data_IF_835710601679
#
_entry.id   IF_835710601679
#
_cell.length_a   1.000
_cell.length_b   1.000
_cell.length_c   1.000
_cell.angle_alpha   90.00
_cell.angle_beta   90.00
_cell.angle_gamma   90.00
#
_symmetry.space_group_name_H-M   'P 1'
#
loop_
_entity.id
_entity.type
_entity.pdbx_description
1 polymer ?
#
# COMPACT_ATOMS: atom_id res chain seq x y z
N UNK A 1 15.39 14.37 0.77
CA UNK A 1 15.41 13.73 -0.22
C UNK A 1 16.86 14.74 -0.84
N UNK A 2 17.38 13.95 -1.57
CA UNK A 2 18.53 15.17 -2.43
C UNK A 2 18.08 15.45 -3.58
N UNK A 3 18.55 16.35 -4.17
CA UNK A 3 18.30 16.77 -5.62
C UNK A 3 18.16 15.76 -6.78
N UNK A 4 19.37 14.88 -6.49
CA UNK A 4 19.65 14.10 -7.70
C UNK A 4 18.60 12.82 -7.69
N UNK A 5 17.70 12.52 -6.36
CA UNK A 5 17.26 11.44 -5.99
C UNK A 5 15.57 12.35 -6.60
N UNK A 6 15.28 13.33 -6.21
CA UNK A 6 13.81 14.21 -6.86
C UNK A 6 14.08 14.00 -8.27
N UNK A 7 15.06 14.65 -8.84
CA UNK A 7 15.38 14.19 -10.61
C UNK A 7 15.40 12.45 -11.08
N UNK A 8 15.56 12.11 -10.21
CA UNK A 8 15.32 10.46 -10.75
C UNK A 8 13.87 9.96 -10.37
N UNK A 9 13.74 10.09 -9.46
CA UNK A 9 11.52 9.80 -9.31
C UNK A 9 11.23 10.93 -10.33
N UNK A 10 11.43 12.09 -10.68
CA UNK A 10 10.41 13.19 -11.76
C UNK A 10 10.52 12.12 -12.82
N UNK A 11 12.14 11.25 -13.62
CA UNK A 11 12.01 10.75 -14.52
C UNK A 11 10.87 9.29 -15.09
N UNK A 12 10.84 9.04 -13.88
CA UNK A 12 10.09 7.74 -13.64
C UNK A 12 8.76 8.08 -13.75
N UNK A 13 7.93 9.08 -12.50
CA UNK A 13 6.52 9.86 -13.15
C UNK A 13 6.82 10.01 -14.37
N UNK A 14 7.09 10.80 -15.37
CA UNK A 14 6.98 11.20 -16.78
C UNK A 14 6.95 9.43 -17.19
N UNK A 15 7.30 8.74 -17.81
CA UNK A 15 7.24 7.35 -18.04
C UNK A 15 6.19 7.19 -17.65
N UNK A 16 5.91 6.67 -16.47
CA UNK A 16 4.14 6.29 -15.75
C UNK A 16 2.86 6.92 -16.55
N UNK A 17 3.29 8.59 -16.10
CA UNK A 17 2.56 9.35 -17.24
C UNK A 17 2.05 9.26 -18.61
N UNK A 18 3.20 9.00 -19.18
CA UNK A 18 3.18 8.54 -20.51
C UNK A 18 2.44 7.57 -20.93
N UNK A 19 2.89 5.99 -20.28
CA UNK A 19 2.18 4.52 -20.09
C UNK A 19 0.33 4.81 -20.26
N UNK A 20 0.42 5.23 -19.17
CA UNK A 20 -1.23 5.69 -18.63
C UNK A 20 -1.66 6.74 -19.43
N UNK A 21 -1.40 7.36 -19.82
CA UNK A 21 -1.83 8.70 -20.83
C UNK A 21 -2.33 7.64 -22.09
N UNK A 22 -1.85 6.75 -22.58
CA UNK A 22 -2.47 5.93 -23.75
C UNK A 22 -3.21 5.22 -23.86
N UNK A 23 -3.44 4.64 -22.60
CA UNK A 23 -4.80 3.55 -22.26
C UNK A 23 -5.94 4.12 -21.37
N UNK A 24 -5.85 5.15 -20.65
CA UNK A 24 -6.68 5.47 -19.67
C UNK A 24 -8.01 6.28 -20.17
N UNK A 25 -7.97 6.79 -21.48
CA UNK A 25 -8.82 6.98 -22.18
C UNK A 25 -9.41 6.56 -23.20
N UNK A 26 -9.61 4.84 -23.47
CA UNK A 26 -10.20 4.10 -23.81
C UNK A 26 -11.39 3.87 -23.34
N UNK A 27 -12.48 3.57 -24.22
CA UNK A 27 -13.99 2.98 -23.68
C UNK A 27 -13.90 2.12 -22.96
N UNK A 28 -12.95 0.91 -23.05
CA UNK A 28 -13.41 0.13 -21.71
C UNK A 28 -12.53 0.52 -20.53
N UNK A 29 -11.79 1.40 -20.50
CA UNK A 29 -11.12 1.74 -19.18
C UNK A 29 -12.09 2.53 -18.56
N UNK A 30 -12.67 4.04 -19.38
CA UNK A 30 -13.93 4.58 -18.91
C UNK A 30 -14.88 3.36 -18.27
N UNK A 31 -15.45 2.43 -19.30
CA UNK A 31 -16.56 1.84 -18.66
C UNK A 31 -16.18 0.97 -16.99
N UNK A 32 -14.86 0.68 -17.01
CA UNK A 32 -14.13 0.14 -15.62
C UNK A 32 -14.14 0.99 -14.86
N UNK A 33 -13.28 2.43 -14.91
CA UNK A 33 -13.83 3.42 -13.90
C UNK A 33 -14.99 3.62 -13.49
N UNK A 34 -16.11 3.82 -14.24
CA UNK A 34 -17.28 4.07 -13.93
C UNK A 34 -17.91 2.84 -12.72
N UNK A 35 -17.27 1.53 -13.08
CA UNK A 35 -17.93 0.59 -12.39
C UNK A 35 -17.22 0.30 -10.88
N UNK A 36 -16.08 0.68 -11.21
CA UNK A 36 -15.27 0.55 -9.60
C UNK A 36 -15.86 1.99 -9.01
N UNK A 37 -16.24 3.14 -9.71
CA UNK A 37 -16.52 4.01 -8.65
C UNK A 37 -18.10 3.72 -7.47
N UNK A 38 -18.69 3.00 -8.69
CA UNK A 38 -20.45 2.16 -8.58
C UNK A 38 -19.83 1.41 -7.28
N UNK A 39 -18.84 0.37 -7.54
CA UNK A 39 -18.59 -0.50 -6.34
C UNK A 39 -17.84 -0.30 -5.06
N UNK A 40 -17.17 0.67 -4.76
CA UNK A 40 -16.43 1.82 -4.01
C UNK A 40 -17.32 2.55 -3.39
N UNK A 41 -18.29 2.63 -3.83
CA UNK A 41 -20.09 3.40 -3.53
C UNK A 41 -20.00 2.38 -3.11
N UNK A 42 -21.05 1.23 -3.27
CA UNK A 42 -21.72 0.71 -3.10
C UNK A 42 -21.10 -0.01 -1.36
N UNK A 43 -19.69 -0.56 -1.41
CA UNK A 43 -19.17 -1.00 -0.28
C UNK A 43 -19.13 -0.54 0.44
N UNK A 44 -19.09 1.04 0.44
CA UNK A 44 -18.93 1.94 1.84
C UNK A 44 -20.37 2.11 2.28
N UNK A 45 -21.59 1.81 1.20
CA UNK A 45 -22.85 2.32 2.27
C UNK A 45 -23.25 1.23 2.39
N UNK A 46 -22.66 -0.08 2.47
CA UNK A 46 -22.96 -1.61 3.14
C UNK A 46 -21.63 -1.96 3.54
N UNK A 47 -20.82 -1.43 4.19
CA UNK A 47 -19.71 -1.98 5.43
C UNK A 47 -19.66 -2.54 5.91
N UNK A 48 -21.09 -2.58 6.85
CA UNK A 48 -21.08 -3.59 7.76
C UNK A 48 -21.72 -4.83 7.73
N UNK A 49 -22.69 -4.89 6.20
CA UNK A 49 -23.32 -6.15 5.49
C UNK A 49 -22.37 -6.76 4.91
N UNK A 50 -21.02 -6.11 4.36
CA UNK A 50 -19.96 -6.97 3.63
C UNK A 50 -19.19 -7.19 4.47
N UNK A 51 -19.01 -6.97 5.59
CA UNK A 51 -17.97 -6.77 6.77
C UNK A 51 -18.22 -8.67 7.01
N UNK A 52 -19.53 -8.34 7.89
CA UNK A 52 -20.26 -9.51 8.51
C UNK A 52 -20.31 -10.70 7.34
N UNK A 53 -20.70 -10.78 5.80
CA UNK A 53 -20.43 -11.65 4.92
C UNK A 53 -19.08 -12.21 4.94
N UNK A 54 -18.18 -10.82 4.45
CA UNK A 54 -16.20 -11.97 4.91
C UNK A 54 -16.24 -12.65 6.18
N UNK A 55 -16.53 -12.27 7.02
CA UNK A 55 -15.99 -12.99 8.12
C UNK A 55 -17.16 -14.56 7.93
N UNK A 56 -18.28 -14.87 7.46
CA UNK A 56 -18.92 -15.98 7.67
C UNK A 56 -18.54 -16.78 6.32
N UNK A 57 -17.98 -15.92 5.05
CA UNK A 57 -16.94 -16.55 3.94
C UNK A 57 -15.69 -17.56 4.04
N UNK A 58 -15.17 -16.49 4.89
CA UNK A 58 -13.60 -17.05 5.22
C UNK A 58 -13.33 -18.53 6.30
N UNK A 59 -14.59 -18.27 7.40
CA UNK A 59 -14.97 -19.53 8.14
C UNK A 59 -15.20 -20.53 6.92
N UNK A 60 -15.57 -20.74 6.23
CA UNK A 60 -16.24 -21.86 5.60
C UNK A 60 -15.23 -21.44 4.07
N UNK A 61 -14.26 -21.24 3.90
CA UNK A 61 -13.26 -21.79 3.15
C UNK A 61 -11.93 -21.83 4.09
N UNK A 62 -12.06 -21.79 5.07
CA UNK A 62 -11.34 -22.12 6.55
C UNK A 62 -10.32 -21.12 6.41
N UNK A 63 -10.33 -20.20 6.16
CA UNK A 63 -9.31 -19.00 6.03
C UNK A 63 -9.83 -18.70 7.96
N UNK A 64 -8.94 -18.42 8.50
CA UNK A 64 -9.26 -17.90 9.75
C UNK A 64 -9.20 -16.28 9.94
N UNK A 65 -9.94 -15.49 10.48
CA UNK A 65 -10.42 -13.99 10.15
C UNK A 65 -9.88 -14.19 11.52
N UNK A 66 -9.18 -12.54 11.79
CA UNK A 66 -8.79 -11.61 12.92
C UNK A 66 -9.29 -10.71 12.85
N UNK A 67 -9.83 -9.65 14.12
CA UNK A 67 -10.16 -8.22 13.64
C UNK A 67 -9.45 -7.34 14.65
N UNK A 68 -8.64 -6.24 14.09
CA UNK A 68 -7.69 -5.22 14.60
C UNK A 68 -8.72 -4.17 14.75
N UNK A 69 -8.19 -3.33 15.74
CA UNK A 69 -9.10 -2.23 15.44
C UNK A 69 -7.84 -1.27 15.51
N UNK A 70 -7.09 -1.68 15.87
CA UNK A 70 -5.80 -0.83 15.84
C UNK A 70 -4.77 -1.44 15.59
N UNK A 71 -3.28 -0.42 15.60
CA UNK A 71 -2.06 -1.07 14.28
C UNK A 71 -1.54 -2.04 15.75
N UNK A 72 -1.71 -1.56 17.01
CA UNK A 72 -1.35 -2.78 18.02
C UNK A 72 -1.49 -4.16 18.45
N UNK A 73 -3.52 -3.64 18.44
CA UNK A 73 -3.88 -5.48 18.07
C UNK A 73 -3.24 -6.41 16.93
N UNK A 74 -3.14 -5.70 15.37
CA UNK A 74 -2.79 -6.37 14.74
C UNK A 74 -1.13 -7.03 14.59
N UNK A 75 -0.26 -5.96 15.42
CA UNK A 75 0.84 -6.40 16.22
C UNK A 75 1.02 -7.25 16.75
N UNK A 76 0.14 -7.58 18.00
CA UNK A 76 -0.25 -8.47 18.98
C UNK A 76 -0.38 -9.54 18.39
N UNK A 77 -1.39 -9.78 17.23
CA UNK A 77 -2.00 -10.88 17.08
C UNK A 77 -0.46 -11.59 15.55
N UNK A 78 0.31 -10.65 15.15
CA UNK A 78 1.45 -11.21 14.20
C UNK A 78 2.16 -11.79 15.14
N UNK A 79 2.63 -11.22 16.45
CA UNK A 79 3.02 -11.79 17.12
C UNK A 79 3.03 -13.02 18.11
N UNK A 80 1.90 -13.35 18.14
CA UNK A 80 1.41 -14.57 18.22
C UNK A 80 1.74 -15.81 17.26
N UNK A 81 0.90 -14.95 16.26
CA UNK A 81 1.26 -16.48 15.75
C UNK A 81 2.80 -16.55 14.62
N UNK A 82 3.61 -15.47 15.12
CA UNK A 82 5.24 -15.83 14.59
C UNK A 82 5.79 -16.86 15.49
N UNK A 83 5.27 -16.80 17.04
CA UNK A 83 5.53 -17.12 18.24
C UNK A 83 5.35 -18.93 17.96
N UNK A 84 3.78 -18.97 17.81
CA UNK A 84 3.49 -20.14 17.37
C UNK A 84 4.29 -20.94 16.19
N UNK A 85 4.25 -20.63 15.70
CA UNK A 85 5.56 -21.26 14.26
C UNK A 85 6.92 -21.03 14.32
N UNK A 86 7.70 -20.86 15.57
CA UNK A 86 9.26 -20.66 16.13
C UNK A 86 9.80 -19.95 14.74
N UNK A 87 9.28 -18.86 14.31
CA UNK A 87 10.04 -18.23 12.95
C UNK A 87 11.04 -17.14 13.24
N UNK A 88 12.24 -17.96 12.49
CA UNK A 88 13.03 -17.11 13.00
C UNK A 88 13.10 -15.61 11.61
N UNK A 89 12.71 -16.05 10.61
CA UNK A 89 13.09 -15.33 9.36
C UNK A 89 11.60 -15.26 8.57
N UNK A 90 10.78 -14.17 7.95
CA UNK A 90 9.50 -13.62 7.58
C UNK A 90 9.70 -13.82 6.14
N UNK A 91 9.38 -13.99 5.22
CA UNK A 91 8.64 -13.47 3.92
C UNK A 91 8.01 -12.63 3.85
N UNK A 92 8.75 -11.10 3.54
CA UNK A 92 7.15 -9.83 3.86
C UNK A 92 7.14 -9.70 2.12
N UNK A 93 5.92 -9.71 1.81
CA UNK A 93 5.40 -9.11 0.16
C UNK A 93 5.21 -7.41 0.80
N UNK A 94 4.97 -6.79 -0.22
CA UNK A 94 5.16 -5.14 0.20
C UNK A 94 3.48 -4.70 0.27
N UNK A 95 3.68 -3.97 1.02
CA UNK A 95 2.15 -3.92 1.46
C UNK A 95 2.20 -2.20 2.27
N UNK A 96 1.26 -1.17 1.86
CA UNK A 96 0.97 -0.06 2.47
C UNK A 96 0.50 -0.24 3.97
N UNK A 97 -0.56 -1.58 3.89
CA UNK A 97 -0.94 -1.83 5.53
C UNK A 97 0.15 -2.09 6.28
N UNK A 98 1.03 -3.05 5.93
CA UNK A 98 1.87 -3.26 6.77
C UNK A 98 2.83 -2.41 7.05
N UNK A 99 3.09 -1.23 6.14
CA UNK A 99 3.69 0.13 6.48
C UNK A 99 3.19 0.67 7.84
N UNK A 100 1.99 0.80 7.70
CA UNK A 100 1.03 1.93 7.99
C UNK A 100 1.33 1.43 9.77
N UNK A 101 1.17 -0.19 10.29
CA UNK A 101 1.35 -0.23 11.97
C UNK A 101 2.47 -0.55 11.77
N UNK A 102 3.78 -0.55 11.18
CA UNK A 102 5.21 -0.19 11.29
C UNK A 102 5.46 -1.63 11.56
N UNK A 103 5.26 -2.53 10.77
CA UNK A 103 5.41 -4.22 11.03
C UNK A 103 7.38 -4.13 10.95
N UNK A 104 7.89 -3.21 10.32
CA UNK A 104 9.45 -3.76 10.44
C UNK A 104 10.51 -3.32 11.61
N UNK A 105 10.13 -2.21 12.02
CA UNK A 105 10.43 -1.41 13.65
C UNK A 105 9.69 -2.22 14.54
N UNK A 106 9.06 -2.79 14.31
CA UNK A 106 8.33 -3.56 15.84
C UNK A 106 8.57 -5.46 15.95
N UNK A 107 8.62 -5.95 15.23
CA UNK A 107 9.12 -7.63 14.68
C UNK A 107 11.44 -7.12 15.09
N UNK A 108 11.57 -8.29 16.61
CA UNK A 108 13.00 -8.41 16.26
C UNK A 108 13.43 -9.90 15.88
N UNK A 109 12.91 -10.15 14.51
CA UNK A 109 13.48 -11.61 13.86
C UNK A 109 14.02 -10.58 11.99
N UNK A 110 14.46 -11.63 11.77
CA UNK A 110 14.85 -11.69 9.93
C UNK A 110 13.41 -11.12 9.06
N UNK A 111 13.15 -10.23 8.92
CA UNK A 111 12.32 -9.78 7.69
C UNK A 111 12.69 -9.47 6.65
N UNK A 112 12.65 -10.31 5.36
CA UNK A 112 13.07 -10.11 3.79
C UNK A 112 12.40 -9.79 3.30
N UNK A 113 12.27 -8.38 2.60
CA UNK A 113 11.62 -8.12 1.61
C UNK A 113 11.52 -8.74 0.71
N UNK A 114 10.61 -9.20 -0.22
CA UNK A 114 10.45 -9.91 -1.45
C UNK A 114 9.97 -9.33 -2.80
N UNK A 115 9.53 -7.86 -2.88
CA UNK A 115 9.45 -7.02 -3.70
C UNK A 115 10.88 -6.21 -4.21
N UNK A 116 11.50 -6.39 -5.25
CA UNK A 116 12.68 -6.25 -5.70
C UNK A 116 13.14 -4.52 -5.42
N UNK A 117 11.99 -3.29 -5.35
CA UNK A 117 11.75 -2.08 -4.84
C UNK A 117 12.33 -1.56 -2.90
N UNK A 118 11.54 -2.81 -2.54
CA UNK A 118 11.31 -2.82 -1.09
C UNK A 118 12.94 -3.37 -0.65
N UNK A 119 12.81 -4.60 -1.64
CA UNK A 119 14.31 -5.22 -0.89
C UNK A 119 15.44 -4.19 -1.15
N UNK A 120 15.84 -3.36 -2.54
CA UNK A 120 17.32 -2.33 -2.43
C UNK A 120 16.63 -1.30 -1.51
N UNK A 121 15.70 -0.47 -1.02
CA UNK A 121 15.71 -0.28 -0.20
C UNK A 121 15.86 -0.48 1.60
N UNK A 122 15.49 -1.67 2.05
CA UNK A 122 15.82 -2.72 3.01
C UNK A 122 17.49 -2.61 3.34
N UNK A 123 18.10 -2.71 1.91
CA UNK A 123 19.46 -2.82 1.75
C UNK A 123 20.34 -1.26 2.07
N UNK A 124 19.38 -0.25 1.47
CA UNK A 124 19.73 1.02 2.02
C UNK A 124 19.74 1.14 3.44
N UNK A 125 21.11 1.44 4.23
CA UNK A 125 20.96 1.13 5.69
C UNK A 125 19.92 3.21 6.22
N UNK A 126 20.51 3.31 5.64
CA UNK A 126 19.38 5.04 6.15
C UNK A 126 18.81 5.13 4.65
N UNK A 127 17.73 6.11 5.23
CA UNK A 127 16.69 7.05 4.13
C UNK A 127 15.96 6.40 3.38
N UNK A 128 15.39 4.97 4.22
CA UNK A 128 14.62 4.14 3.28
C UNK A 128 13.43 3.94 3.16
N UNK A 129 12.65 5.65 3.34
CA UNK A 129 11.08 5.59 2.70
C UNK A 129 10.73 5.36 1.24
N UNK A 130 10.41 4.70 0.97
CA UNK A 130 9.39 4.39 -0.32
C UNK A 130 8.82 5.51 -1.11
N UNK A 131 9.17 5.74 -2.10
CA UNK A 131 8.89 7.36 -2.86
C UNK A 131 7.70 7.18 -3.94
N UNK A 132 7.09 5.79 -4.02
CA UNK A 132 5.85 5.51 -4.99
C UNK A 132 5.19 3.96 -4.46
N UNK A 133 3.83 3.91 -4.16
CA UNK A 133 3.12 2.36 -4.01
C UNK A 133 4.05 1.24 -4.62
N UNK A 134 4.00 1.52 -5.81
CA UNK A 134 4.39 0.26 -6.83
C UNK A 134 5.84 0.63 -7.65
N UNK A 135 6.36 1.23 -7.15
CA UNK A 135 8.38 2.30 -7.40
C UNK A 135 8.63 2.65 -6.06
N UNK A 136 8.67 1.35 -4.73
CA UNK A 136 9.32 2.15 -3.90
C UNK A 136 10.99 3.21 -3.92
N UNK A 137 11.56 2.28 -4.54
CA UNK A 137 12.61 2.38 -4.71
C UNK A 137 12.34 3.40 -6.36
N UNK A 138 12.13 4.38 -7.04
CA UNK A 138 11.95 5.29 -8.34
C UNK A 138 12.62 6.02 -8.23
N UNK A 139 13.30 6.87 -7.11
CA UNK A 139 13.89 7.84 -6.89
C UNK A 139 15.97 7.59 -7.00
N UNK A 140 15.88 6.03 -6.88
CA UNK A 140 17.27 5.64 -7.23
C UNK A 140 17.88 5.73 -8.55
N UNK A 141 19.01 5.74 -8.64
CA UNK A 141 19.18 5.48 -10.03
C UNK A 141 20.23 4.41 -10.40
N UNK A 142 20.42 3.71 -11.53
CA UNK A 142 21.23 2.41 -11.77
C UNK A 142 22.88 2.76 -10.59
N UNK A 143 23.23 3.46 -10.97
CA UNK A 143 24.41 3.24 -10.15
C UNK A 143 24.62 3.45 -7.84
N UNK A 144 23.61 4.13 -7.90
CA UNK A 144 23.50 4.66 -6.49
C UNK A 144 22.72 3.05 -5.46
N UNK A 145 22.04 2.30 -7.11
CA UNK A 145 21.60 0.50 -6.26
C UNK A 145 22.88 0.04 -6.67
N UNK A 146 23.84 0.26 -7.65
CA UNK A 146 24.77 -0.70 -7.72
C UNK A 146 25.52 -0.54 -6.67
N UNK A 147 25.79 0.25 -6.14
CA UNK A 147 26.58 0.85 -4.65
C UNK A 147 26.14 -0.15 -3.95
N UNK A 148 24.71 0.34 -3.57
CA UNK A 148 24.26 0.09 -2.67
C UNK A 148 24.00 -2.20 -2.29
N UNK A 149 23.79 -2.46 -3.34
CA UNK A 149 23.68 -4.09 -3.56
C UNK A 149 25.27 -4.48 -3.23
N UNK A 150 26.28 -3.73 -4.00
CA UNK A 150 27.55 -4.86 -3.71
C UNK A 150 28.16 -4.39 -2.57
N UNK A 151 27.66 -3.53 -2.16
CA UNK A 151 28.44 -2.85 -0.60
C UNK A 151 27.30 -4.22 0.94
N UNK A 152 25.85 -3.99 0.53
CA UNK A 152 25.59 -4.53 1.61
C UNK A 152 25.37 -6.31 1.33
N UNK A 153 25.52 -6.69 -0.27
CA UNK A 153 25.64 -8.36 -0.30
C UNK A 153 26.49 -8.47 -0.64
N UNK A 154 27.84 -7.86 -0.33
CA UNK A 154 29.55 -8.23 -0.77
C UNK A 154 29.58 -8.72 -2.09
N UNK A 155 29.17 -8.41 -2.76
CA UNK A 155 28.93 -8.57 -4.35
C UNK A 155 29.96 -7.41 -5.30
N UNK A 156 30.26 -8.06 -6.47
CA UNK A 156 31.04 -7.23 -7.42
C UNK A 156 29.95 -7.15 -8.34
N UNK A 157 28.48 -6.49 -8.94
CA UNK A 157 28.14 -6.41 -9.90
C UNK A 157 27.91 -5.37 -10.94
N UNK A 158 27.95 -5.26 -12.41
CA UNK A 158 28.26 -4.03 -12.74
C UNK A 158 27.00 -3.34 -12.73
N UNK A 159 26.79 -2.20 -13.25
CA UNK A 159 26.04 -1.16 -13.44
C UNK A 159 24.48 -1.65 -14.23
N UNK A 160 24.50 -2.98 -14.18
CA UNK A 160 23.65 -3.69 -15.15
C UNK A 160 21.88 -3.99 -14.60
N UNK A 161 20.96 -3.49 -14.63
CA UNK A 161 19.77 -4.03 -14.41
C UNK A 161 19.65 -5.14 -13.71
N UNK A 162 20.44 -6.31 -15.11
CA UNK A 162 19.67 -7.60 -14.93
C UNK A 162 20.61 -8.41 -14.15
N UNK A 163 22.12 -7.65 -14.02
CA UNK A 163 22.53 -8.61 -13.13
C UNK A 163 22.28 -8.08 -11.95
N UNK A 164 22.21 -6.65 -11.40
CA UNK A 164 21.49 -6.07 -10.05
C UNK A 164 20.72 -7.06 -9.45
N UNK A 165 19.77 -7.05 -10.61
CA UNK A 165 18.36 -8.33 -10.50
C UNK A 165 18.71 -9.63 -10.06
N UNK A 166 19.58 -10.06 -10.37
CA UNK A 166 19.94 -11.58 -10.03
C UNK A 166 20.73 -11.90 -8.89
N UNK A 167 21.72 -10.86 -8.64
CA UNK A 167 22.08 -10.55 -6.87
C UNK A 167 21.34 -10.67 -5.69
N UNK A 168 20.63 -9.65 -6.21
CA UNK A 168 19.17 -9.15 -4.99
C UNK A 168 18.52 -10.57 -5.18
N UNK A 169 17.62 -11.07 -6.13
CA UNK A 169 17.11 -12.31 -6.50
C UNK A 169 17.62 -13.51 -5.66
N UNK A 170 19.11 -13.93 -6.01
CA UNK A 170 19.85 -14.98 -5.33
C UNK A 170 19.82 -14.79 -3.98
N UNK A 171 20.25 -13.67 -3.33
CA UNK A 171 19.88 -13.40 -1.84
C UNK A 171 18.50 -13.58 -1.01
N UNK A 172 17.68 -12.73 -1.71
CA UNK A 172 16.44 -13.28 -1.50
C UNK A 172 15.91 -14.79 -1.02
N UNK A 173 16.23 -15.14 -2.18
CA UNK A 173 16.07 -16.95 -2.12
C UNK A 173 16.46 -17.63 -1.54
N UNK A 174 17.69 -17.18 -1.42
CA UNK A 174 18.75 -18.18 -0.15
C UNK A 174 18.63 -17.50 1.43
N UNK A 175 18.24 -16.32 2.03
CA UNK A 175 17.59 -16.12 3.09
C UNK A 175 15.80 -17.08 3.19
N UNK A 176 15.13 -17.24 2.27
CA UNK A 176 14.18 -17.50 2.53
C UNK A 176 13.74 -19.37 2.47
N UNK A 177 14.87 -19.96 1.99
CA UNK A 177 15.13 -21.04 2.13
C UNK A 177 14.37 -21.65 3.35
N UNK A 178 14.73 -21.23 4.36
CA UNK A 178 13.92 -22.13 5.68
C UNK A 178 12.80 -21.49 6.36
N UNK A 179 12.48 -20.34 5.39
CA UNK A 179 10.97 -19.27 6.18
C UNK A 179 9.95 -20.17 5.94
N UNK A 180 9.23 -20.22 7.22
CA UNK A 180 7.71 -21.20 7.40
C UNK A 180 6.72 -19.94 6.97
N UNK A 181 7.40 -18.51 7.70
CA UNK A 181 6.21 -17.72 7.63
C UNK A 181 6.24 -16.41 6.47
N UNK A 182 5.00 -16.34 5.75
CA UNK A 182 5.18 -15.24 4.85
C UNK A 182 3.80 -14.09 5.28
N UNK A 183 3.98 -12.86 5.25
CA UNK A 183 3.45 -11.68 5.50
C UNK A 183 3.07 -11.08 4.49
N UNK A 184 1.91 -10.87 4.00
CA UNK A 184 1.39 -9.86 2.94
C UNK A 184 0.26 -9.00 3.26
N UNK A 185 -0.16 -8.05 2.04
CA UNK A 185 -1.18 -6.92 2.57
C UNK A 185 -2.19 -7.59 1.07
N UNK A 186 -3.10 -6.88 0.88
CA UNK A 186 -4.33 -7.06 -0.18
C UNK A 186 -4.63 -6.00 -0.94
N UNK A 187 -4.94 -6.08 -2.04
CA UNK A 187 -5.64 -5.00 -3.24
C UNK A 187 -7.11 -5.07 -3.03
N UNK A 188 -7.67 -6.47 -2.91
CA UNK A 188 -9.28 -6.24 -2.50
C UNK A 188 -9.23 -7.17 -1.89
N UNK A 189 -10.18 -7.34 -1.24
CA UNK A 189 -11.66 -8.50 -0.87
C UNK A 189 -12.99 -9.22 -1.10
N UNK A 190 -12.87 -9.93 -1.62
CA UNK A 190 -14.30 -10.42 -1.99
C UNK A 190 -15.03 -10.51 -0.98
N UNK A 191 -16.01 -10.28 -0.36
CA UNK A 191 -17.35 -10.82 0.73
C UNK A 191 -18.07 -12.12 0.36
N UNK A 192 -18.16 -12.25 -0.94
CA UNK A 192 -19.37 -13.39 -0.99
C UNK A 192 -18.37 -14.41 -1.40
N UNK A 193 -17.46 -14.52 -1.88
CA UNK A 193 -16.76 -16.03 -2.52
C UNK A 193 -15.96 -16.10 -1.14
N UNK A 194 -15.67 -15.15 -0.11
CA UNK A 194 -14.63 -15.11 1.00
C UNK A 194 -12.90 -15.16 0.83
N UNK A 195 -12.58 -14.85 -0.35
CA UNK A 195 -11.24 -14.53 -1.42
C UNK A 195 -10.62 -13.18 -1.17
N UNK A 196 -8.90 -13.16 -1.32
CA UNK A 196 -8.47 -12.04 -0.62
C UNK A 196 -7.59 -12.17 -2.52
N UNK A 197 -8.07 -10.81 -3.16
CA UNK A 197 -6.98 -10.59 -4.40
C UNK A 197 -6.05 -9.86 -4.16
N UNK A 198 -4.84 -10.47 -4.83
CA UNK A 198 -3.18 -9.42 -4.84
C UNK A 198 -2.59 -9.79 -6.01
N UNK A 199 -2.45 -8.35 -6.66
CA UNK A 199 -1.37 -8.31 -7.96
C UNK A 199 -0.10 -8.35 -7.49
N UNK A 200 0.59 -8.27 -8.51
CA UNK A 200 2.07 -8.41 -8.73
C UNK A 200 3.41 -9.06 -10.29
N UNK A 201 3.96 -8.43 -10.57
CA UNK A 201 4.72 -8.23 -11.91
C UNK A 201 5.86 -9.67 -11.39
N UNK A 202 6.52 -9.58 -10.33
CA UNK A 202 7.81 -10.11 -9.97
C UNK A 202 7.63 -11.52 -9.47
N UNK A 203 6.50 -11.97 -9.00
CA UNK A 203 6.32 -13.46 -8.72
C UNK A 203 6.20 -13.62 -6.85
N UNK A 204 6.91 -12.10 -6.78
CA UNK A 204 7.02 -12.05 -4.82
C UNK A 204 5.85 -12.53 -4.34
N UNK A 205 4.85 -12.48 -4.19
CA UNK A 205 3.93 -12.87 -3.54
C UNK A 205 3.30 -14.23 -3.96
N UNK A 206 3.31 -14.85 -5.07
CA UNK A 206 3.63 -15.90 -4.82
C UNK A 206 4.46 -17.19 -3.73
N UNK A 207 5.50 -16.57 -4.13
CA UNK A 207 6.67 -16.83 -2.58
C UNK A 207 6.47 -16.39 -1.54
N UNK A 208 5.74 -15.68 -0.93
CA UNK A 208 4.90 -15.51 0.60
C UNK A 208 3.90 -16.47 0.48
N UNK A 209 3.05 -16.55 -0.24
CA UNK A 209 1.67 -16.86 -0.35
C UNK A 209 1.83 -18.56 -0.38
N UNK A 210 2.82 -18.93 -0.34
CA UNK A 210 3.19 -20.29 -0.78
C UNK A 210 3.92 -21.36 0.99
N UNK A 211 4.19 -19.74 1.69
CA UNK A 211 4.74 -20.52 3.31
C UNK A 211 4.14 -21.23 3.67
N UNK A 212 4.07 -22.08 5.28
CA UNK A 212 3.44 -22.52 6.08
C UNK A 212 2.26 -22.11 6.48
N UNK A 213 2.18 -21.01 6.89
CA UNK A 213 1.81 -19.83 7.40
C UNK A 213 1.85 -18.84 6.55
N UNK A 214 0.63 -17.91 5.64
CA UNK A 214 0.42 -16.76 5.11
C UNK A 214 -0.31 -15.90 6.19
N UNK A 215 0.34 -15.15 6.43
CA UNK A 215 -0.28 -13.84 6.98
C UNK A 215 -1.12 -12.83 6.23
N UNK A 216 -2.47 -12.47 6.08
CA UNK A 216 -2.32 -11.03 5.51
C UNK A 216 -3.21 -10.13 6.38
N UNK A 217 -2.22 -9.24 6.18
CA UNK A 217 -3.07 -7.82 6.26
C UNK A 217 -3.77 -6.97 5.92
N UNK A 218 -5.52 -6.50 6.22
CA UNK A 218 -6.05 -5.58 5.23
C UNK A 218 -6.24 -4.53 5.92
N UNK A 219 -6.78 -3.75 5.17
CA UNK A 219 -7.77 -2.53 5.85
C UNK A 219 -9.30 -3.13 5.49
N UNK A 220 -10.16 -2.62 6.34
CA UNK A 220 -11.51 -3.23 5.84
C UNK A 220 -12.16 -2.56 4.54
N UNK A 221 -11.45 -1.26 4.16
CA UNK A 221 -11.89 -0.44 3.25
C UNK A 221 -11.41 -1.35 2.08
N UNK A 222 -10.90 -2.48 1.74
CA UNK A 222 -10.71 -3.63 0.74
C UNK A 222 -11.52 -4.11 0.26
N UNK A 223 -12.81 -4.69 1.33
CA UNK A 223 -14.05 -5.23 1.33
C UNK A 223 -14.90 -4.89 0.03
N UNK A 224 -15.24 -6.00 -0.93
CA UNK A 224 -16.00 -5.08 -1.98
C UNK A 224 -17.08 -6.93 -2.30
N UNK A 225 -18.19 -6.62 -3.20
CA UNK A 225 -18.63 -7.46 -3.09
C UNK A 225 -18.56 -8.57 -3.21
N UNK A 226 -18.10 -8.99 -4.87
CA UNK A 226 -18.30 -10.47 -5.11
C UNK A 226 -16.25 -10.46 -6.01
N UNK A 227 -15.85 -11.49 -6.04
CA UNK A 227 -15.00 -11.77 -7.03
C UNK A 227 -14.26 -10.81 -7.76
N UNK A 228 -15.94 -10.78 -9.19
CA UNK A 228 -15.62 -9.90 -10.18
C UNK A 228 -15.25 -8.39 -9.90
N UNK A 229 -15.89 -7.81 -9.21
CA UNK A 229 -16.10 -6.61 -8.29
C UNK A 229 -14.40 -6.17 -7.59
N UNK A 230 -14.18 -7.59 -6.88
CA UNK A 230 -12.54 -7.54 -6.52
C UNK A 230 -11.42 -7.35 -7.94
N UNK A 231 -11.78 -8.18 -8.67
CA UNK A 231 -11.04 -8.37 -9.63
C UNK A 231 -10.99 -7.01 -11.06
N UNK A 232 -12.28 -6.41 -10.70
CA UNK A 232 -12.50 -4.70 -11.65
C UNK A 232 -11.21 -3.92 -10.79
N UNK A 233 -11.28 -3.28 -9.45
CA UNK A 233 -10.42 -3.09 -8.71
C UNK A 233 -8.88 -3.29 -9.06
N UNK A 234 -8.44 -4.07 -8.98
CA UNK A 234 -7.35 -4.14 -9.14
C UNK A 234 -6.67 -4.18 -10.48
N UNK A 235 -7.86 -4.77 -11.29
CA UNK A 235 -7.55 -4.38 -12.92
C UNK A 235 -7.68 -2.73 -13.12
N UNK A 236 -8.12 -1.76 -12.31
CA UNK A 236 -7.99 -0.58 -12.26
C UNK A 236 -6.93 -0.24 -11.85
N UNK A 237 -6.59 -0.65 -10.64
CA UNK A 237 -5.53 -0.07 -10.18
C UNK A 237 -4.11 0.01 -11.01
N UNK A 238 -3.86 -1.32 -11.63
CA UNK A 238 -3.10 -1.58 -12.47
C UNK A 238 -3.13 -0.76 -13.32
N UNK A 239 -4.06 -0.06 -14.28
CA UNK A 239 -3.96 0.86 -15.32
C UNK A 239 -3.37 1.81 -15.02
N UNK A 240 -4.05 2.71 -13.93
CA UNK A 240 -3.42 3.80 -13.19
C UNK A 240 -2.27 4.06 -12.88
N UNK A 241 -1.58 2.71 -11.89
CA UNK A 241 -0.29 2.49 -11.36
C UNK A 241 0.62 1.84 -12.55
N UNK A 242 0.56 1.56 -13.53
CA UNK A 242 1.94 1.18 -14.55
C UNK A 242 1.56 1.25 -15.90
N UNK A 243 0.73 1.47 -16.24
CA UNK A 243 0.22 1.67 -17.78
C UNK A 243 -0.20 0.68 -18.25
N UNK A 244 -0.42 -0.35 -17.59
CA UNK A 244 -1.29 -1.67 -18.50
C UNK A 244 -2.38 -2.00 -18.32
N UNK A 245 -2.53 -2.88 -18.93
CA UNK A 245 -4.21 -3.97 -18.82
C UNK A 245 -4.31 -4.31 -17.74
N UNK A 246 -3.53 -5.24 -17.63
CA UNK A 246 -3.31 -6.27 -16.16
C UNK A 246 -1.81 -6.66 -15.62
N UNK A 247 -1.58 -6.94 -14.69
CA UNK A 247 -0.58 -7.69 -14.02
C UNK A 247 0.18 -8.76 -14.78
N UNK A 248 1.54 -9.35 -13.99
CA UNK A 248 2.03 -10.32 -14.86
C UNK A 248 1.10 -11.47 -13.63
N UNK A 249 0.99 -11.59 -12.54
CA UNK A 249 0.03 -12.52 -11.99
C UNK A 249 -1.12 -11.46 -10.86
N UNK A 250 -2.02 -12.47 -10.62
CA UNK A 250 -3.04 -12.11 -9.97
C UNK A 250 -3.03 -13.34 -9.29
N UNK A 251 -2.89 -13.06 -8.13
CA UNK A 251 -4.00 -14.02 -6.67
C UNK A 251 -4.88 -14.19 -6.62
N UNK A 252 -5.73 -15.18 -6.23
CA UNK A 252 -7.22 -15.33 -5.62
C UNK A 252 -6.76 -16.47 -4.74
N UNK A 253 -6.67 -15.90 -3.30
CA UNK A 253 -6.64 -16.91 -1.89
C UNK A 253 -8.13 -17.27 -1.30
N UNK A 254 -8.48 -18.46 -1.60
CA UNK A 254 -9.65 -18.60 -1.35
C UNK A 254 -9.39 -19.71 -0.13
N UNK A 255 -8.54 -19.47 0.63
CA UNK A 255 -8.40 -20.81 1.48
C UNK A 255 -6.71 -21.43 2.01
N UNK A 256 -6.30 -22.57 2.48
CA UNK A 256 -5.49 -23.24 2.64
C UNK A 256 -5.06 -24.04 1.77
N UNK A 257 -3.83 -24.32 1.38
CA UNK A 257 -3.57 -25.36 0.16
C UNK A 257 -4.10 -27.00 0.50
N UNK A 258 -4.66 -27.00 -0.69
CA UNK A 258 -5.48 -28.33 -0.21
C UNK A 258 -5.37 -29.62 -1.85
N UNK A 259 -5.38 -30.65 -1.32
CA UNK A 259 -5.87 -31.57 -2.83
C UNK A 259 -6.66 -33.02 -2.13
N UNK A 260 -7.08 -33.64 -3.03
CA UNK A 260 -8.00 -34.43 -2.34
C UNK A 260 -7.86 -36.02 -3.52
N UNK A 261 -6.48 -36.10 -4.42
CA UNK A 261 -6.28 -36.88 -5.27
C UNK A 261 -5.59 -37.95 -4.32
N UNK A 262 -5.68 -38.10 -3.14
CA UNK A 262 -5.24 -39.63 -2.25
C UNK A 262 -6.78 -39.92 -1.92
N UNK A 263 -7.75 -41.25 -2.54
CA UNK A 263 -8.84 -41.65 -1.82
C UNK A 263 -9.79 -40.83 -1.83
N UNK A 264 -9.96 -39.31 -2.62
CA UNK A 264 -10.63 -38.19 -2.20
C UNK A 264 -10.85 -37.80 -0.99
N UNK A 265 -10.03 -37.73 0.18
CA UNK A 265 -9.45 -36.87 1.51
C UNK A 265 -8.89 -36.17 1.03
N UNK A 266 -9.74 -35.10 2.04
CA UNK A 266 -8.82 -33.74 2.27
C UNK A 266 -7.86 -33.01 2.76
N UNK A 267 -6.57 -33.43 1.90
CA UNK A 267 -5.58 -33.08 2.96
C UNK A 267 -5.02 -31.99 2.65
N UNK A 268 -4.47 -30.85 3.63
CA UNK A 268 -3.51 -29.29 3.23
C UNK A 268 -2.37 -29.26 3.04
N UNK A 269 -2.02 -28.31 3.12
CA UNK A 269 -0.08 -28.12 2.74
C UNK A 269 0.40 -28.88 1.47
N UNK A 270 -0.02 -28.77 0.69
CA UNK A 270 0.91 -29.42 -0.93
C UNK A 270 1.38 -28.84 -1.41
N UNK A 271 1.59 -27.73 -1.46
CA UNK A 271 2.17 -27.03 -2.02
C UNK A 271 2.34 -25.45 -1.69
N UNK A 272 1.07 -25.14 -0.71
CA UNK A 272 1.15 -24.02 -0.31
C UNK A 272 0.48 -23.64 1.61
N UNK A 273 0.40 -22.52 1.77
CA UNK A 273 0.20 -22.77 3.55
C UNK A 273 -0.81 -23.76 3.58
N UNK A 274 -0.33 -24.34 5.16
CA UNK A 274 -1.51 -25.10 5.55
C UNK A 274 -2.49 -23.91 6.20
N UNK A 275 -2.14 -22.97 7.18
CA UNK A 275 -2.81 -22.06 7.52
C UNK A 275 -3.02 -20.44 6.76
N UNK A 276 -3.84 -20.05 6.65
CA UNK A 276 -4.41 -18.64 5.82
C UNK A 276 -4.78 -17.95 7.15
N UNK A 277 -4.52 -17.24 7.60
CA UNK A 277 -5.03 -15.70 8.16
C UNK A 277 -4.96 -14.89 8.06
N UNK A 278 -6.05 -13.92 7.65
CA UNK A 278 -6.34 -12.63 7.38
C UNK A 278 -7.11 -11.71 8.47
N UNK A 279 -5.94 -10.46 8.80
CA UNK A 279 -5.89 -9.74 9.69
C UNK A 279 -7.01 -8.32 9.14
N UNK A 280 -8.34 -8.47 9.57
CA UNK A 280 -9.42 -7.01 9.12
C UNK A 280 -8.48 -6.23 9.84
N UNK A 281 -7.91 -4.90 9.16
CA UNK A 281 -7.28 -3.60 10.47
C UNK A 281 -8.45 -2.88 10.23
N UNK A 282 -8.90 -2.22 11.21
CA UNK A 282 -9.81 -0.39 10.88
C UNK A 282 -8.51 0.44 11.27
N UNK A 283 -7.86 0.74 12.53
CA UNK A 283 -7.21 1.66 12.57
C UNK A 283 -7.53 2.77 12.18
N UNK A 284 -8.76 3.35 12.72
CA UNK A 284 -9.35 4.77 12.16
C UNK A 284 -9.99 4.80 10.74
N UNK A 285 -10.00 3.47 10.10
CA UNK A 285 -11.01 3.61 9.07
C UNK A 285 -12.48 3.77 9.05
N UNK A 286 -13.08 3.23 10.43
CA UNK A 286 -14.53 3.67 10.79
C UNK A 286 -14.60 4.66 10.76
N UNK A 287 -14.25 5.73 11.22
CA UNK A 287 -13.98 7.35 11.55
C UNK A 287 -13.45 8.14 10.59
N UNK A 288 -12.97 7.44 9.08
CA UNK A 288 -12.01 8.03 8.02
C UNK A 288 -13.38 8.63 7.14
N UNK A 289 -13.01 9.78 6.95
CA UNK A 289 -13.35 10.62 5.74
C UNK A 289 -13.96 9.44 4.19
N UNK A 290 -15.19 9.51 3.70
CA UNK A 290 -15.80 8.51 3.03
C UNK A 290 -14.97 8.31 1.86
N UNK A 291 -14.63 9.55 1.22
CA UNK A 291 -13.66 9.03 -0.16
C UNK A 291 -12.21 9.34 -0.01
N UNK A 292 -11.83 8.82 1.18
CA UNK A 292 -10.39 8.39 1.32
C UNK A 292 -10.72 6.83 1.47
N UNK A 293 -12.02 6.58 1.69
CA UNK A 293 -11.90 5.06 1.71
C UNK A 293 -12.00 4.71 0.31
N UNK A 294 -12.23 5.52 -0.67
CA UNK A 294 -12.46 4.40 -1.80
C UNK A 294 -11.10 4.11 -2.67
N UNK A 295 -10.07 4.90 -2.09
CA UNK A 295 -8.49 4.98 -2.82
C UNK A 295 -8.29 3.39 -2.83
N UNK A 296 -7.51 3.08 -4.19
CA UNK A 296 -7.33 1.70 -4.76
C UNK A 296 -5.99 1.37 -5.26
N UNK A 297 -5.32 3.02 -4.24
CA UNK A 297 -4.13 2.57 -3.85
C UNK A 297 -2.93 3.14 -5.39
N UNK A 298 -3.52 3.23 -6.43
CA UNK A 298 -3.07 3.46 -7.26
C UNK A 298 -1.40 4.49 -7.45
N UNK A 299 -1.26 5.43 -6.89
CA UNK A 299 -0.27 6.34 -6.80
C UNK A 299 -0.72 7.33 -7.37
N UNK A 300 -1.37 7.51 -8.58
CA UNK A 300 -1.53 8.84 -9.95
C UNK A 300 -1.42 9.98 -9.21
N UNK A 301 -2.23 10.08 -7.92
CA UNK A 301 -2.43 11.62 -7.57
C UNK A 301 -0.51 12.09 -7.14
N UNK A 302 -0.30 10.97 -6.98
CA UNK A 302 1.74 11.60 -6.31
C UNK A 302 2.18 12.18 -7.56
N UNK A 303 2.10 11.35 -8.86
CA UNK A 303 2.60 11.28 -9.77
C UNK A 303 2.13 12.89 -10.32
N UNK A 304 1.13 13.28 -10.20
CA UNK A 304 0.73 14.68 -10.85
C UNK A 304 0.56 15.72 -10.10
N UNK A 305 1.03 15.39 -8.69
CA UNK A 305 1.12 16.43 -7.87
C UNK A 305 2.64 17.52 -7.84
N UNK A 306 2.23 18.86 -8.13
CA UNK A 306 3.58 19.63 -7.89
C UNK A 306 4.26 19.92 -6.76
N UNK A 307 3.20 19.44 -5.37
CA UNK A 307 4.33 19.42 -4.06
C UNK A 307 4.70 18.00 -4.10
N UNK A 308 4.54 17.05 -4.33
CA UNK A 308 4.94 15.89 -4.23
C UNK A 308 6.11 15.59 -5.14
N UNK A 309 5.67 16.14 -6.39
CA UNK A 309 6.97 16.49 -7.16
C UNK A 309 8.41 17.59 -6.71
N UNK A 310 8.08 18.24 -5.77
CA UNK A 310 9.48 19.15 -5.54
C UNK A 310 10.21 18.65 -3.88
N UNK A 311 9.15 17.90 -3.19
CA UNK A 311 9.44 17.36 -1.76
C UNK A 311 9.65 15.78 -1.54
N UNK A 312 9.33 15.12 -2.14
CA UNK A 312 8.92 13.57 -2.11
C UNK A 312 8.23 13.03 -1.49
N UNK A 313 8.83 12.36 -0.94
CA UNK A 313 7.66 11.73 0.81
C UNK A 313 8.16 12.30 2.14
N UNK A 314 8.46 13.55 2.15
CA UNK A 314 8.06 14.10 2.83
C UNK A 314 6.46 15.10 3.13
N UNK A 315 6.18 14.98 1.75
CA UNK A 315 4.20 15.19 1.83
C UNK A 315 3.73 13.45 1.54
N UNK A 316 3.17 13.28 2.88
CA UNK A 316 2.32 11.77 3.00
C UNK A 316 2.75 11.88 4.50
N UNK A 317 2.25 10.27 4.72
CA UNK A 317 2.62 9.59 6.51
C UNK A 317 2.59 8.23 6.14
N UNK A 318 3.67 7.77 6.60
CA UNK A 318 4.65 6.52 6.56
C UNK A 318 4.11 5.92 5.04
N UNK A 319 3.46 4.81 4.70
CA UNK A 319 3.57 4.62 3.20
C UNK A 319 2.58 4.90 2.27
N UNK A 320 1.60 5.93 3.15
CA UNK A 320 0.49 6.43 2.26
C UNK A 320 0.98 8.13 2.08
N UNK A 321 1.45 8.26 0.40
CA UNK A 321 2.15 9.14 -0.09
C UNK A 321 1.14 10.57 -0.24
N UNK A 322 1.32 11.27 -0.30
CA UNK A 322 0.44 12.57 -1.24
C UNK A 322 -0.40 13.01 0.04
N UNK A 323 -1.55 13.95 -0.74
CA UNK A 323 -2.39 14.66 0.02
C UNK A 323 -3.39 13.68 0.89
N UNK A 324 -3.74 12.48 0.34
CA UNK A 324 -4.66 11.68 0.36
C UNK A 324 -3.84 10.66 1.64
N UNK A 325 -2.48 10.55 1.80
CA UNK A 325 -2.20 10.45 3.22
C UNK A 325 -1.97 10.76 4.43
N UNK A 326 -1.66 12.35 4.07
CA UNK A 326 -1.59 13.49 5.11
C UNK A 326 -2.96 13.49 5.61
N UNK A 327 -4.35 13.45 4.75
CA UNK A 327 -5.85 13.18 5.48
C UNK A 327 -6.04 11.74 6.15
N UNK A 328 -5.61 11.02 5.81
CA UNK A 328 -5.48 9.47 6.50
C UNK A 328 -4.75 9.76 7.57
N UNK A 329 -3.55 10.25 7.71
CA UNK A 329 -2.93 10.50 9.03
C UNK A 329 -3.23 11.02 10.46
N UNK A 330 -4.97 11.77 10.30
CA UNK A 330 -5.54 12.37 10.92
C UNK A 330 -6.49 10.99 11.85
N UNK A 331 -6.76 10.29 11.15
CA UNK A 331 -7.59 9.13 11.53
C UNK A 331 -6.95 7.73 12.04
N UNK A 332 -6.15 7.74 11.75
CA UNK A 332 -4.83 6.66 11.79
C UNK A 332 -4.26 6.91 13.03
N UNK A 333 -3.48 8.11 13.55
CA UNK A 333 -3.24 8.72 14.74
C UNK A 333 -3.60 10.27 14.80
N UNK A 334 -3.81 11.30 14.72
CA UNK A 334 -4.18 12.35 14.82
C UNK A 334 -3.93 13.54 14.53
N UNK A 335 -4.45 14.71 14.81
CA UNK A 335 -4.28 15.90 14.42
C UNK A 335 -3.37 16.68 13.85
N UNK A 336 -2.20 16.09 15.21
CA UNK A 336 -0.72 16.63 15.00
C UNK A 336 0.03 16.12 14.01
N UNK A 337 0.14 15.12 13.65
CA UNK A 337 0.57 14.06 12.86
C UNK A 337 0.24 14.55 11.39
N UNK A 338 -1.04 14.89 11.09
CA UNK A 338 -2.11 15.14 9.90
C UNK A 338 -1.49 16.66 9.49
N UNK A 339 -0.91 17.57 10.54
CA UNK A 339 -0.16 18.68 10.43
C UNK A 339 1.06 18.32 9.66
N UNK A 340 1.81 17.68 10.48
CA UNK A 340 3.59 17.61 10.34
C UNK A 340 3.41 16.60 9.05
N UNK A 341 2.66 15.85 8.71
CA UNK A 341 2.23 15.07 7.50
C UNK A 341 2.54 16.34 6.17
N UNK A 342 2.37 17.10 6.20
CA UNK A 342 2.24 18.26 5.32
C UNK A 342 1.38 19.10 4.88
N UNK A 343 0.01 19.00 6.11
CA UNK A 343 -1.15 19.64 5.59
C UNK A 343 -1.42 20.89 4.97
N UNK A 344 -0.42 21.95 5.26
CA UNK A 344 0.06 22.89 4.76
C UNK A 344 0.95 23.12 3.64
N UNK A 345 1.69 22.33 3.26
CA UNK A 345 2.15 22.27 2.24
C UNK A 345 1.50 22.40 0.77
N UNK A 346 0.45 21.19 0.77
CA UNK A 346 -0.59 21.09 -0.23
C UNK A 346 -1.16 22.68 -0.92
N UNK A 347 -1.03 23.17 -2.16
CA UNK A 347 -1.32 24.22 -3.32
C UNK A 347 -2.83 24.30 -3.08
N UNK A 348 -3.36 23.05 -2.69
CA UNK A 348 -5.18 23.13 -3.68
C UNK A 348 -5.07 23.54 -4.41
N UNK A 349 -4.22 22.77 -5.52
CA UNK A 349 -4.31 22.86 -7.08
C UNK A 349 -4.85 22.20 -8.13
N UNK A 350 -5.60 21.01 -7.18
CA UNK A 350 -6.62 20.06 -7.35
C UNK A 350 -6.20 18.93 -8.57
N UNK A 351 -5.12 19.07 -9.31
CA UNK A 351 -4.50 17.42 -10.20
C UNK A 351 -4.56 16.29 -9.65
N UNK A 352 -4.71 16.14 -8.06
CA UNK A 352 -4.60 14.89 -7.59
C UNK A 352 -6.37 14.47 -7.75
N UNK A 353 -7.41 15.56 -7.81
CA UNK A 353 -8.58 15.04 -8.18
C UNK A 353 -8.66 14.77 -9.67
N UNK A 354 -8.39 15.89 -10.06
CA UNK A 354 -8.82 15.54 -11.89
C UNK A 354 -7.64 14.11 -12.17
N UNK A 355 -7.26 13.61 -11.91
CA UNK A 355 -6.25 12.33 -12.06
C UNK A 355 -6.45 11.29 -11.37
N UNK A 356 -7.35 11.62 -10.59
CA UNK A 356 -7.90 10.36 -9.44
C UNK A 356 -9.26 9.93 -10.29
N UNK A 357 -8.86 8.37 -10.73
CA UNK A 357 -9.73 7.33 -11.36
C UNK A 357 -11.05 7.54 -11.13
N UNK A 358 -11.14 7.72 -9.08
CA UNK A 358 -12.01 7.42 -8.57
C UNK A 358 -12.69 9.13 -7.83
N UNK A 359 -12.15 9.74 -8.77
CA UNK A 359 -12.46 11.39 -8.25
C UNK A 359 -12.21 11.70 -6.85
N UNK A 360 -11.41 11.36 -6.24
CA UNK A 360 -11.54 12.07 -4.76
C UNK A 360 -11.16 13.08 -4.57
N UNK A 361 -11.88 14.00 -3.73
CA UNK A 361 -11.82 15.41 -4.18
C UNK A 361 -10.50 15.85 -2.93
N UNK A 362 -9.21 15.27 -3.05
CA UNK A 362 -8.14 15.46 -2.22
C UNK A 362 -8.11 16.70 -1.99
N UNK A 363 -8.00 17.58 -2.57
CA UNK A 363 -8.19 19.28 -2.34
C UNK A 363 -9.08 19.53 -1.82
N UNK A 364 -10.16 19.29 -1.28
CA UNK A 364 -11.24 19.87 -0.53
C UNK A 364 -11.34 19.31 0.58
N UNK A 365 -11.26 18.15 0.77
CA UNK A 365 -10.77 17.20 1.87
C UNK A 365 -9.48 17.92 2.68
N UNK A 366 -8.43 18.16 2.16
CA UNK A 366 -7.29 19.19 2.65
C UNK A 366 -8.03 20.59 3.19
N UNK A 367 -8.18 21.09 2.34
CA UNK A 367 -8.77 22.45 2.69
C UNK A 367 -10.04 22.46 4.10
N UNK A 368 -10.72 21.52 4.33
CA UNK A 368 -11.69 21.37 4.75
C UNK A 368 -10.92 21.20 6.75
N UNK A 369 -9.91 20.07 6.43
CA UNK A 369 -8.80 20.06 7.37
C UNK A 369 -8.17 20.62 7.81
N UNK A 370 -7.88 21.69 7.46
CA UNK A 370 -6.91 23.03 7.71
C UNK A 370 -8.07 23.40 8.71
N UNK A 371 -9.38 23.68 8.31
CA UNK A 371 -9.80 24.78 8.57
C UNK A 371 -10.11 23.70 10.13
N UNK A 372 -10.48 23.00 10.33
CA UNK A 372 -10.59 21.65 11.66
C UNK A 372 -8.91 22.03 12.20
N UNK A 373 -8.04 21.69 11.91
CA UNK A 373 -6.79 21.58 12.45
C UNK A 373 -6.32 22.80 13.18
N UNK A 374 -7.21 24.03 12.29
CA UNK A 374 -6.50 25.75 12.97
C UNK A 374 -8.18 25.88 14.66
N UNK A 375 -8.94 25.15 14.34
CA UNK A 375 -9.84 25.04 15.17
C UNK A 375 -9.45 24.25 16.51
N UNK A 376 -8.23 22.97 16.15
CA UNK A 376 -7.48 22.50 17.24
C UNK A 376 -6.29 23.14 18.05
N UNK A 377 -5.78 24.33 17.29
CA UNK A 377 -4.44 24.92 17.33
C UNK A 377 -3.58 24.75 16.50
N UNK A 378 -3.61 23.58 15.55
CA UNK A 378 -2.32 23.23 14.47
C UNK A 378 -2.79 23.97 13.18
N UNK A 379 -1.33 24.94 13.01
CA UNK A 379 -1.65 25.96 12.13
C UNK A 379 -0.40 26.83 11.89
N UNK A 380 0.32 26.96 10.75
CA UNK A 380 1.46 27.43 10.67
C UNK A 380 1.68 28.75 11.36
N UNK A 381 2.75 29.09 12.17
CA UNK A 381 2.77 30.73 12.82
C UNK A 381 2.50 31.74 12.06
N UNK A 382 3.14 31.72 11.05
CA UNK A 382 3.20 32.56 9.88
C UNK A 382 1.62 32.83 9.94
N UNK A 383 0.84 31.98 9.27
CA UNK A 383 -0.54 32.50 8.92
C UNK A 383 -1.05 32.69 9.71
N UNK A 384 -0.94 32.67 11.73
CA UNK A 384 -1.77 33.28 12.36
C UNK A 384 -1.39 35.11 12.27
N UNK A 385 -0.07 35.16 12.41
CA UNK A 385 0.22 36.39 12.21
C UNK A 385 -0.04 37.44 10.74
N UNK A 386 -0.15 36.95 10.35
CA UNK A 386 -1.00 37.03 8.83
C UNK A 386 -2.18 37.65 9.22
N UNK A 387 -2.85 36.45 9.90
CA UNK A 387 -4.50 37.05 10.11
C UNK A 387 -4.83 38.27 11.20
N UNK A 388 -3.61 37.92 12.05
CA UNK A 388 -3.49 39.04 13.35
C UNK A 388 -3.34 40.50 13.01
N UNK A 389 -2.50 40.22 11.95
CA UNK A 389 -2.06 41.62 10.91
C UNK A 389 -3.46 42.49 10.74
N UNK A 390 -4.04 41.39 9.49
CA UNK A 390 -5.36 42.08 8.56
C UNK A 390 -6.25 42.43 9.74
N UNK A 391 -7.01 41.89 11.00
CA UNK A 391 -7.87 42.01 11.46
C UNK A 391 -7.37 43.15 12.09
N UNK A 392 -6.04 43.67 12.65
CA UNK A 392 -5.37 44.69 13.68
C UNK A 392 -5.14 46.03 12.74
N UNK A 393 -4.34 45.55 11.33
CA UNK A 393 -4.09 46.97 10.73
C UNK A 393 -4.66 46.80 8.86
N UNK A 394 -5.63 45.56 8.75
CA UNK A 394 -6.51 45.86 7.77
C UNK A 394 -5.21 45.52 6.07
N UNK A 395 -4.08 44.96 7.19
CA UNK A 395 -3.04 44.91 6.06
C UNK A 395 -2.31 43.31 6.53
N UNK A 396 -1.98 42.35 5.70
CA UNK A 396 -0.77 41.01 6.09
C UNK A 396 0.30 41.43 6.45
N UNK A 397 0.61 42.58 6.47
CA UNK A 397 2.63 43.19 6.65
C UNK A 397 2.45 44.02 7.65
#
# INVERSE_FOLDING_TARGET
>A
MKNSELETMRRSFDTVKKRSSSIKDSPSIKRLTSRVQEIKKYSYDHKDELFNQALESFERNGIECRFAKTSQDALDIIDELIEEYDADVIAKAKSNTLGEIDLKNHLDIDIVETDLGDRILQLKKTDNKPVHPTGPASHLNVDDITSIVNESLDVDVDPEPTEIMKAVRSDVLKRLENATVGISGANAIASEEGSVVMVHNEGNISIVSLKDLHIIVAGIDKIVPTLEDAISVVKLETVFATGNYVTSYMNVISGPSKTADIEKKLIKNMYGAERVVVILLDNGRSQAIEECLYCIGCGNCIVHCPVYNAVGNEFGFNNYLGGRGVAMSKFIEDDETCFDSGLYMCTLCGLCTLNCPLSIPTNEILENMRKLSTDVGFYPKAHYKIKDNVLKRDSPY
#
